data_IF_558252081628
#
_entry.id   IF_558252081628
#
_cell.length_a   1.000
_cell.length_b   1.000
_cell.length_c   1.000
_cell.angle_alpha   90.00
_cell.angle_beta   90.00
_cell.angle_gamma   90.00
#
_symmetry.space_group_name_H-M   'P 1'
#
loop_
_entity.id
_entity.type
_entity.pdbx_description
1 polymer ?
#
# COMPACT_ATOMS: atom_id res chain seq x y z
N UNK A 1 -32.75 -0.57 7.73
CA UNK A 1 -31.12 0.56 7.53
C UNK A 1 -30.13 -0.12 8.38
N UNK A 2 -29.27 -0.37 7.14
CA UNK A 2 -28.08 -1.15 7.14
C UNK A 2 -27.04 -0.49 7.94
N UNK A 3 -26.87 -0.59 9.48
CA UNK A 3 -25.51 0.26 9.79
C UNK A 3 -24.55 -0.18 9.71
N UNK A 4 -23.99 0.50 8.45
CA UNK A 4 -22.14 0.45 8.00
C UNK A 4 -21.56 1.01 9.17
N UNK A 5 -20.92 -0.39 9.74
CA UNK A 5 -19.81 0.61 11.13
C UNK A 5 -18.60 0.64 10.09
N UNK A 6 -18.10 1.64 10.40
CA UNK A 6 -16.59 2.31 9.96
C UNK A 6 -15.51 1.17 10.15
N UNK A 7 -15.42 0.05 9.74
CA UNK A 7 -14.63 -0.68 10.25
C UNK A 7 -13.22 -0.92 9.82
N UNK A 8 -12.08 -0.75 10.68
CA UNK A 8 -10.98 -0.37 9.85
C UNK A 8 -10.91 -1.64 8.48
N UNK A 9 -9.85 -0.77 7.51
CA UNK A 9 -9.77 -2.14 6.43
C UNK A 9 -9.32 -3.23 6.92
N UNK A 10 -9.32 -4.28 6.16
CA UNK A 10 -9.07 -5.81 6.70
C UNK A 10 -7.80 -6.21 5.22
N UNK A 11 -6.32 -6.44 5.86
CA UNK A 11 -5.73 -7.10 4.28
C UNK A 11 -6.47 -8.41 4.18
N UNK A 12 -6.63 -8.78 3.34
CA UNK A 12 -7.34 -9.89 2.54
C UNK A 12 -6.43 -10.77 1.27
N UNK A 13 -6.37 -12.39 1.69
CA UNK A 13 -5.33 -12.63 0.88
C UNK A 13 -3.98 -12.95 1.57
N UNK A 14 -2.73 -13.08 0.45
CA UNK A 14 -1.57 -13.86 0.97
C UNK A 14 -0.38 -12.18 0.38
N UNK A 15 -1.09 -10.80 -0.11
CA UNK A 15 -0.21 -10.22 -0.76
C UNK A 15 0.02 -8.78 0.53
N UNK A 16 0.73 -8.24 0.18
CA UNK A 16 1.59 -8.48 -0.42
C UNK A 16 3.12 -9.51 -0.23
N UNK A 17 3.52 -9.92 -1.12
CA UNK A 17 4.68 -10.98 -1.01
C UNK A 17 6.16 -10.43 -1.30
N UNK A 18 7.27 -11.07 -0.43
CA UNK A 18 8.63 -10.64 -1.09
C UNK A 18 8.73 -11.38 -2.66
N UNK A 19 9.11 -10.43 -3.42
CA UNK A 19 9.83 -10.80 -4.77
C UNK A 19 11.13 -10.77 -4.89
N UNK A 20 11.56 -11.40 -5.55
CA UNK A 20 13.20 -11.13 -6.17
C UNK A 20 13.45 -11.09 -7.65
N UNK A 21 14.26 -10.20 -7.83
CA UNK A 21 13.74 -10.42 -9.80
C UNK A 21 15.40 -9.68 -9.73
N UNK A 22 15.68 -10.09 -10.86
CA UNK A 22 17.03 -9.98 -11.61
C UNK A 22 17.09 -8.38 -11.77
N UNK A 23 18.52 -7.90 -11.71
CA UNK A 23 19.13 -6.69 -12.41
C UNK A 23 18.37 -6.20 -13.21
N UNK A 24 17.62 -4.83 -13.40
CA UNK A 24 17.00 -4.26 -14.28
C UNK A 24 15.70 -5.13 -14.92
N UNK A 25 15.32 -5.96 -13.96
CA UNK A 25 13.66 -6.23 -14.47
C UNK A 25 12.82 -5.44 -13.67
N UNK A 26 11.52 -5.63 -14.37
CA UNK A 26 10.66 -4.76 -13.43
C UNK A 26 9.78 -5.93 -12.61
N UNK A 27 9.12 -5.44 -11.43
CA UNK A 27 8.21 -6.10 -10.71
C UNK A 27 7.10 -5.28 -9.91
N UNK A 28 6.31 -5.87 -9.33
CA UNK A 28 5.05 -5.46 -9.16
C UNK A 28 4.52 -6.45 -8.18
N UNK A 29 4.29 -5.24 -6.92
CA UNK A 29 3.36 -5.36 -5.26
C UNK A 29 1.92 -5.45 -5.93
N UNK A 30 1.07 -6.35 -4.96
CA UNK A 30 -0.69 -6.32 -5.02
C UNK A 30 -1.03 -6.27 -3.93
N UNK A 31 -1.95 -5.15 -3.44
CA UNK A 31 -2.69 -5.05 -2.19
C UNK A 31 -4.01 -5.64 -2.09
N UNK A 32 -4.74 -6.12 -1.79
CA UNK A 32 -6.19 -6.45 -1.89
C UNK A 32 -6.58 -6.38 -0.31
N UNK A 33 -7.50 -5.65 -0.18
CA UNK A 33 -8.67 -5.22 1.09
C UNK A 33 -9.95 -5.31 1.13
N UNK A 34 -10.68 -5.84 2.35
CA UNK A 34 -11.70 -5.76 2.59
C UNK A 34 -11.91 -4.42 2.91
N UNK A 35 -13.23 -3.37 2.53
CA UNK A 35 -13.83 -2.28 3.54
C UNK A 35 -15.14 -2.30 3.24
N UNK A 36 -15.83 -1.44 3.95
CA UNK A 36 -17.25 -1.22 3.89
C UNK A 36 -17.70 -0.04 3.21
N UNK A 37 -16.68 0.72 3.14
CA UNK A 37 -16.11 2.00 2.57
C UNK A 37 -14.63 2.08 1.70
N UNK A 38 -14.69 2.65 0.48
CA UNK A 38 -13.56 2.73 -0.66
C UNK A 38 -12.12 3.56 0.15
N UNK A 39 -11.34 2.48 0.59
CA UNK A 39 -10.03 2.95 1.79
C UNK A 39 -9.07 3.65 0.77
N UNK A 40 -8.27 4.53 1.34
CA UNK A 40 -7.45 4.77 0.92
C UNK A 40 -6.27 3.75 0.90
N UNK A 41 -5.29 3.50 -0.14
CA UNK A 41 -4.50 2.54 -0.54
C UNK A 41 -2.89 3.25 -0.71
N UNK A 42 -1.88 3.33 0.03
CA UNK A 42 -0.50 3.89 -0.01
C UNK A 42 0.77 3.06 -0.14
N UNK A 43 1.58 3.00 -1.03
CA UNK A 43 2.19 2.23 -0.87
C UNK A 43 3.52 3.24 -0.11
N UNK A 44 4.29 2.63 0.72
CA UNK A 44 5.55 3.11 1.47
C UNK A 44 6.64 2.73 1.11
N UNK A 45 7.58 3.18 1.08
CA UNK A 45 9.14 2.62 0.80
C UNK A 45 9.96 3.66 1.99
N UNK A 46 10.49 2.46 3.00
CA UNK A 46 11.42 2.68 4.30
C UNK A 46 12.83 3.81 3.73
N UNK A 47 12.80 4.98 4.22
CA UNK A 47 14.13 5.60 3.88
C UNK A 47 15.09 4.47 4.38
N UNK A 48 16.62 4.30 3.28
CA UNK A 48 17.61 3.74 4.65
C UNK A 48 18.29 5.04 5.26
N UNK A 49 18.92 4.50 6.38
CA UNK A 49 19.84 5.84 6.92
C UNK A 49 21.01 6.39 6.19
N UNK A 50 21.15 8.02 5.80
CA UNK A 50 22.31 8.60 5.13
C UNK A 50 21.38 8.81 3.48
N UNK A 51 20.25 8.19 3.23
CA UNK A 51 19.51 9.07 1.78
C UNK A 51 18.13 9.82 2.50
N UNK A 52 18.27 10.10 3.87
CA UNK A 52 16.94 11.18 4.29
C UNK A 52 16.78 12.58 2.98
N UNK A 53 18.20 12.79 2.80
CA UNK A 53 18.37 14.48 2.08
C UNK A 53 17.75 14.26 0.82
N UNK A 54 17.67 13.05 0.20
CA UNK A 54 17.53 12.64 -1.09
C UNK A 54 15.89 12.77 -1.52
N UNK A 55 14.81 13.32 -0.37
CA UNK A 55 13.63 13.42 -0.45
C UNK A 55 13.16 14.22 -0.15
N UNK A 56 12.80 14.99 -0.63
CA UNK A 56 12.42 16.40 0.00
C UNK A 56 10.39 16.47 0.86
N UNK A 57 10.15 15.28 1.11
CA UNK A 57 8.96 15.14 1.85
C UNK A 57 9.42 13.53 2.28
N UNK A 58 8.97 13.21 3.60
CA UNK A 58 9.12 11.73 4.36
C UNK A 58 7.99 12.21 5.15
N UNK A 59 7.34 10.70 5.33
CA UNK A 59 6.55 10.28 6.75
C UNK A 59 7.48 9.54 7.66
N UNK A 60 7.15 9.68 9.05
CA UNK A 60 7.38 9.20 10.06
C UNK A 60 6.87 8.25 10.56
N UNK A 61 7.25 7.09 10.76
CA UNK A 61 6.37 6.17 11.55
C UNK A 61 6.78 5.30 12.56
N UNK A 62 6.71 5.42 13.42
CA UNK A 62 7.61 4.91 14.51
C UNK A 62 9.00 5.14 14.51
N UNK A 63 10.37 4.57 14.81
CA UNK A 63 11.50 5.46 14.34
C UNK A 63 11.95 5.37 13.21
N UNK A 64 11.07 5.32 12.00
CA UNK A 64 11.43 4.70 10.54
C UNK A 64 10.96 5.89 9.69
N UNK A 65 11.63 6.29 8.97
CA UNK A 65 11.55 7.34 7.88
C UNK A 65 10.14 6.13 6.53
N UNK A 66 9.54 7.19 5.90
CA UNK A 66 8.97 6.39 4.36
C UNK A 66 8.96 7.22 3.59
N UNK A 67 8.80 7.21 2.83
CA UNK A 67 8.24 7.84 1.01
C UNK A 67 7.13 7.38 1.04
N UNK A 68 6.16 7.76 -0.04
CA UNK A 68 5.27 7.66 -0.26
C UNK A 68 5.16 7.84 -1.99
N UNK A 69 5.19 6.34 -2.37
CA UNK A 69 5.03 5.73 -3.51
C UNK A 69 4.35 5.79 -4.32
N UNK A 70 4.48 6.29 -5.78
CA UNK A 70 3.38 7.20 -6.33
C UNK A 70 2.28 5.52 -6.93
N UNK A 71 1.35 5.35 -6.65
CA UNK A 71 0.66 4.48 -7.52
C UNK A 71 -0.97 4.65 -8.20
N UNK A 72 -0.84 3.79 -8.98
CA UNK A 72 -2.01 4.33 -9.53
C UNK A 72 -3.72 3.87 -9.00
N UNK A 73 -4.58 4.21 -9.40
CA UNK A 73 -6.28 4.05 -8.80
C UNK A 73 -6.34 2.54 -8.10
N UNK A 74 -7.03 2.91 -7.16
CA UNK A 74 -7.65 1.77 -6.76
C UNK A 74 -8.92 1.41 -7.29
N UNK A 75 -9.01 0.05 -7.30
CA UNK A 75 -10.18 -0.88 -8.00
C UNK A 75 -10.65 -1.48 -7.42
N UNK A 76 -12.13 -1.31 -7.52
CA UNK A 76 -13.31 -1.78 -6.20
C UNK A 76 -13.34 -3.15 -7.60
N UNK A 77 -13.86 -4.30 -6.56
CA UNK A 77 -14.28 -6.09 -6.98
C UNK A 77 -15.85 -6.09 -6.32
N UNK A 78 -16.58 -7.23 -6.97
CA UNK A 78 -17.95 -7.18 -6.93
C UNK A 78 -17.93 -8.12 -5.22
N UNK A 79 -17.03 -9.09 -4.70
CA UNK A 79 -16.87 -9.02 -3.58
C UNK A 79 -16.51 -8.17 -2.21
N UNK A 80 -16.79 -6.72 -2.60
CA UNK A 80 -16.75 -6.20 -1.36
C UNK A 80 -14.82 -5.82 -1.26
N UNK A 81 -14.69 -6.48 -2.07
CA UNK A 81 -12.56 -5.70 -1.67
C UNK A 81 -12.10 -4.66 -2.66
N UNK A 82 -11.16 -4.17 -2.26
CA UNK A 82 -10.06 -3.13 -2.92
C UNK A 82 -9.10 -3.63 -3.29
N UNK A 83 -8.83 -3.43 -4.55
CA UNK A 83 -7.42 -3.79 -5.18
C UNK A 83 -6.08 -2.52 -5.33
N UNK A 84 -4.87 -2.65 -5.20
CA UNK A 84 -4.35 -1.47 -5.68
C UNK A 84 -2.61 -2.84 -6.25
N UNK A 85 -2.18 -1.98 -6.83
CA UNK A 85 -0.87 -2.60 -8.11
C UNK A 85 -0.20 -1.31 -7.97
N UNK A 86 0.70 -1.40 -6.98
CA UNK A 86 2.25 -0.86 -7.75
C UNK A 86 3.05 -1.30 -8.79
#
# INVERSE_FOLDING_TARGET
VIQRTNSKPILTGTHPVNTTVDYGASTSFQCKVRSDVKPVIQWLKRVEPGEENKFNSTIEVGDHRFVVLPTGDVWSRPDGSYLNKL
#
